data_IF_214573123565
#
_entry.id   IF_214573123565
#
_cell.length_a   1.000
_cell.length_b   1.000
_cell.length_c   1.000
_cell.angle_alpha   90.00
_cell.angle_beta   90.00
_cell.angle_gamma   90.00
#
_symmetry.space_group_name_H-M   'P 1'
#
loop_
_entity.id
_entity.type
_entity.pdbx_description
1 polymer ?
#
# COMPACT_ATOMS: atom_id res chain seq x y z
N UNK A 1 37.30 42.11 -14.31
CA UNK A 1 38.32 40.60 -14.66
C UNK A 1 36.95 39.43 -15.10
N UNK A 2 36.17 39.70 -16.02
CA UNK A 2 35.76 38.20 -16.47
C UNK A 2 36.00 36.80 -16.50
N UNK A 3 35.75 36.19 -15.44
CA UNK A 3 35.78 34.67 -15.68
C UNK A 3 34.84 33.84 -16.48
N UNK A 4 34.74 34.01 -16.99
CA UNK A 4 33.66 33.54 -18.38
C UNK A 4 34.97 31.78 -19.23
N UNK A 5 35.03 31.19 -18.20
CA UNK A 5 35.55 29.82 -18.80
C UNK A 5 34.62 28.93 -19.32
N UNK A 6 34.95 28.73 -21.55
CA UNK A 6 34.31 28.11 -22.36
C UNK A 6 34.36 26.76 -21.99
N UNK A 7 35.23 26.70 -20.66
CA UNK A 7 35.27 24.94 -20.55
C UNK A 7 34.79 24.65 -18.85
N UNK A 8 33.66 25.39 -18.66
CA UNK A 8 33.16 25.24 -17.27
C UNK A 8 32.32 24.03 -17.20
N UNK A 9 32.55 23.13 -16.37
CA UNK A 9 31.67 21.85 -16.80
C UNK A 9 30.49 22.59 -16.13
N UNK A 10 29.36 21.94 -16.60
CA UNK A 10 28.09 22.31 -16.21
C UNK A 10 27.72 21.62 -14.75
N UNK A 11 27.49 22.45 -13.96
CA UNK A 11 27.32 21.79 -12.41
C UNK A 11 25.81 20.90 -12.67
N UNK A 12 26.27 19.69 -12.89
CA UNK A 12 25.72 18.43 -12.39
C UNK A 12 24.51 18.72 -10.81
N UNK A 13 23.82 19.28 -10.71
CA UNK A 13 23.17 19.13 -9.23
C UNK A 13 22.85 17.83 -9.35
N UNK A 14 23.87 17.21 -9.09
CA UNK A 14 23.92 15.74 -8.17
C UNK A 14 23.34 16.00 -6.85
N UNK A 15 21.95 16.39 -7.11
CA UNK A 15 21.02 15.33 -5.69
C UNK A 15 21.34 14.93 -5.05
N UNK A 16 22.66 14.82 -3.98
CA UNK A 16 23.22 14.00 -2.61
C UNK A 16 22.06 12.99 -2.46
N UNK A 17 21.88 11.81 -3.05
CA UNK A 17 20.90 10.90 -2.57
C UNK A 17 21.49 10.22 -1.66
N UNK A 18 22.87 10.69 -1.10
CA UNK A 18 24.03 10.77 -0.07
C UNK A 18 23.45 11.35 1.15
N UNK A 19 22.04 10.94 2.16
CA UNK A 19 21.95 10.60 2.77
C UNK A 19 20.92 10.04 3.78
N UNK A 20 20.42 9.60 2.66
CA UNK A 20 19.09 8.18 3.31
C UNK A 20 20.10 6.99 3.93
N UNK A 21 21.07 7.21 4.97
CA UNK A 21 21.97 5.82 5.89
C UNK A 21 20.90 5.37 6.63
N UNK A 22 19.80 4.13 5.56
CA UNK A 22 19.03 3.59 6.04
C UNK A 22 18.03 3.38 4.93
N UNK A 23 18.13 3.28 3.76
CA UNK A 23 17.25 2.82 2.61
C UNK A 23 17.96 2.27 1.12
N UNK A 24 17.55 0.79 1.58
CA UNK A 24 18.01 0.04 0.16
C UNK A 24 17.14 -0.80 -0.81
N UNK A 25 17.77 -0.73 -1.70
CA UNK A 25 16.82 -2.07 -2.76
C UNK A 25 17.12 -3.53 -2.72
N UNK A 26 16.47 -4.43 -2.80
CA UNK A 26 16.96 -6.12 -3.02
C UNK A 26 15.53 -6.64 -4.02
N UNK A 27 15.59 -6.40 -5.05
CA UNK A 27 14.89 -6.87 -6.39
C UNK A 27 13.87 -6.06 -6.27
N UNK A 28 13.05 -7.14 -5.50
CA UNK A 28 10.97 -6.59 -5.82
C UNK A 28 10.82 -5.64 -4.43
N UNK A 29 11.95 -5.25 -3.28
CA UNK A 29 11.79 -5.35 -1.73
C UNK A 29 12.43 -4.04 -2.11
N UNK A 30 12.18 -3.08 -1.25
CA UNK A 30 12.44 -2.10 -0.75
C UNK A 30 13.07 -2.29 0.99
N UNK A 31 13.77 -2.21 1.17
CA UNK A 31 14.65 -2.24 2.92
C UNK A 31 14.64 -0.76 3.47
N UNK A 32 14.10 -0.93 4.16
CA UNK A 32 14.19 0.40 4.98
C UNK A 32 14.60 0.17 6.86
N UNK A 33 15.64 1.19 7.12
CA UNK A 33 15.83 1.11 8.31
C UNK A 33 14.76 1.17 9.32
N UNK A 34 14.02 1.09 10.72
CA UNK A 34 13.14 1.18 11.21
C UNK A 34 13.04 2.71 12.15
N UNK A 35 14.19 3.40 11.71
CA UNK A 35 14.64 4.56 12.24
C UNK A 35 14.37 5.54 10.84
N UNK A 36 14.46 5.49 9.99
CA UNK A 36 14.48 6.41 8.63
C UNK A 36 13.19 6.50 8.22
N UNK A 37 13.72 7.58 8.07
CA UNK A 37 11.68 8.45 7.48
C UNK A 37 11.94 7.95 6.06
N UNK A 38 10.97 8.31 5.08
CA UNK A 38 10.96 7.70 3.34
C UNK A 38 11.06 9.37 2.84
N UNK A 39 12.18 9.81 1.95
CA UNK A 39 11.90 11.02 1.04
C UNK A 39 10.24 10.87 0.68
N UNK A 40 10.28 12.52 0.41
CA UNK A 40 9.18 13.18 0.43
C UNK A 40 9.10 12.72 -1.36
N UNK A 41 8.81 12.05 -1.80
CA UNK A 41 8.26 10.90 -3.22
C UNK A 41 7.94 10.40 -3.78
N UNK A 42 6.78 9.87 -4.51
CA UNK A 42 6.15 8.84 -4.65
C UNK A 42 6.49 7.89 -4.85
N UNK A 43 5.50 7.25 -3.94
CA UNK A 43 6.58 5.54 -4.07
C UNK A 43 6.14 4.56 -5.13
N UNK A 44 5.35 5.06 -5.98
CA UNK A 44 5.00 4.54 -7.25
C UNK A 44 5.82 4.94 -8.25
N UNK A 45 5.89 6.05 -8.71
CA UNK A 45 6.79 7.01 -10.07
C UNK A 45 7.68 7.54 -9.38
N UNK A 46 8.09 7.91 -8.12
CA UNK A 46 9.40 8.51 -7.91
C UNK A 46 9.30 9.92 -8.45
N UNK A 47 7.68 10.82 -8.62
CA UNK A 47 7.64 11.91 -8.59
C UNK A 47 7.56 12.78 -7.10
N UNK A 48 7.56 14.16 -7.46
CA UNK A 48 7.43 15.03 -5.72
C UNK A 48 6.69 14.70 -5.37
N UNK A 49 6.17 14.44 -3.76
CA UNK A 49 4.76 14.34 -3.31
C UNK A 49 4.31 15.55 -3.15
N UNK A 50 4.60 16.65 -3.48
CA UNK A 50 4.80 17.72 -2.23
C UNK A 50 4.29 18.20 -1.43
N UNK A 51 4.72 17.58 -0.23
CA UNK A 51 4.56 17.14 1.53
C UNK A 51 3.54 16.56 1.67
N UNK A 52 2.55 15.67 0.55
CA UNK A 52 2.07 14.86 1.35
C UNK A 52 2.04 13.00 1.83
N UNK A 53 2.11 13.30 3.18
CA UNK A 53 2.48 12.40 3.50
C UNK A 53 1.15 11.17 4.11
N UNK A 54 1.17 10.06 3.67
CA UNK A 54 0.27 9.02 3.90
C UNK A 54 0.67 7.89 5.07
N UNK A 55 -0.13 7.90 6.35
CA UNK A 55 0.34 6.73 7.48
C UNK A 55 -0.24 5.61 6.92
N UNK A 56 0.51 3.92 6.56
CA UNK A 56 -0.43 3.25 6.68
C UNK A 56 0.64 2.02 7.97
N UNK A 57 -0.27 1.46 8.43
CA UNK A 57 0.43 0.34 9.55
C UNK A 57 0.23 -0.82 8.69
N UNK A 58 1.68 -1.87 8.49
CA UNK A 58 2.27 -2.88 7.82
C UNK A 58 2.14 -3.65 9.07
N UNK A 59 0.95 -4.72 9.18
CA UNK A 59 1.62 -5.79 10.13
C UNK A 59 1.89 -7.09 9.34
N UNK A 60 2.76 -7.92 9.94
CA UNK A 60 3.84 -8.63 9.61
C UNK A 60 3.04 -9.63 11.16
N UNK A 61 2.87 -10.98 10.56
CA UNK A 61 2.35 -12.37 11.11
C UNK A 61 3.23 -13.13 10.81
N UNK A 62 3.67 -13.99 11.52
CA UNK A 62 5.39 -14.73 11.76
C UNK A 62 4.89 -16.11 11.03
N UNK A 63 5.50 -16.71 10.00
CA UNK A 63 4.74 -17.86 9.42
C UNK A 63 4.53 -19.00 9.98
N UNK A 64 5.26 -19.19 11.32
CA UNK A 64 5.00 -20.33 12.10
C UNK A 64 3.74 -19.87 13.04
N UNK A 65 3.82 -18.35 13.16
CA UNK A 65 2.79 -18.17 14.03
C UNK A 65 1.33 -18.59 13.43
N UNK A 66 1.38 -18.21 11.93
CA UNK A 66 0.21 -18.32 10.83
C UNK A 66 -0.11 -19.72 11.08
N UNK A 67 0.75 -20.61 10.81
CA UNK A 67 0.13 -22.28 10.71
C UNK A 67 -0.38 -22.68 12.39
N UNK A 68 0.30 -21.89 13.35
CA UNK A 68 0.10 -22.35 14.70
C UNK A 68 -1.48 -22.20 14.75
N UNK A 69 -2.01 -20.71 14.20
CA UNK A 69 -2.84 -20.23 14.18
C UNK A 69 -4.04 -21.42 13.96
N UNK A 70 -3.67 -21.37 12.24
CA UNK A 70 -4.40 -21.66 11.64
C UNK A 70 -4.90 -23.14 12.41
N UNK A 71 -3.88 -24.38 12.43
CA UNK A 71 -4.22 -25.37 13.28
C UNK A 71 -4.84 -25.03 14.73
N UNK A 72 -4.85 -24.17 15.47
CA UNK A 72 -5.58 -23.79 16.67
C UNK A 72 -6.91 -23.66 16.25
N UNK A 73 -7.19 -22.63 15.29
CA UNK A 73 -8.55 -22.18 14.90
C UNK A 73 -9.58 -22.90 15.28
N UNK A 74 -9.39 -24.28 14.09
CA UNK A 74 -10.26 -25.74 13.87
C UNK A 74 -10.50 -26.39 15.23
N UNK A 75 -9.98 -26.26 16.13
CA UNK A 75 -9.46 -26.73 17.53
C UNK A 75 -10.30 -26.06 19.17
N UNK A 76 -9.81 -24.86 18.70
CA UNK A 76 -10.19 -23.63 19.71
C UNK A 76 -9.92 -22.46 19.36
N UNK A 77 -10.95 -21.85 18.71
CA UNK A 77 -10.52 -20.76 18.05
C UNK A 77 -10.89 -19.24 18.60
N UNK A 78 -11.19 -19.29 19.79
CA UNK A 78 -10.94 -18.24 20.80
C UNK A 78 -9.72 -18.19 21.40
N UNK A 79 -8.85 -19.28 21.90
CA UNK A 79 -7.23 -19.12 21.89
C UNK A 79 -6.70 -18.17 20.66
N UNK A 80 -6.51 -19.08 19.56
CA UNK A 80 -6.45 -18.51 18.34
C UNK A 80 -6.31 -17.22 17.89
N UNK A 81 -7.51 -16.99 18.52
CA UNK A 81 -7.47 -15.44 18.16
C UNK A 81 -7.11 -14.51 18.70
N UNK A 82 -6.45 -15.24 20.34
CA UNK A 82 -6.17 -14.67 21.37
C UNK A 82 -4.70 -14.44 20.68
N UNK A 83 -4.15 -15.23 20.78
CA UNK A 83 -2.50 -15.71 19.86
C UNK A 83 -2.11 -14.53 18.80
N UNK A 84 -3.48 -14.70 18.17
CA UNK A 84 -3.61 -13.81 16.51
C UNK A 84 -2.97 -12.34 17.05
N UNK A 85 -3.98 -11.61 17.96
CA UNK A 85 -3.38 -10.36 18.78
C UNK A 85 -2.01 -10.04 19.10
N UNK A 86 -1.56 -11.18 20.13
CA UNK A 86 -0.51 -11.15 20.55
C UNK A 86 0.64 -11.33 19.24
N UNK A 87 0.66 -12.27 18.70
CA UNK A 87 1.42 -12.27 17.85
C UNK A 87 1.72 -11.30 16.40
N UNK A 88 0.75 -10.46 16.49
CA UNK A 88 0.74 -9.33 15.36
C UNK A 88 1.99 -8.62 16.04
N UNK A 89 2.78 -8.83 14.61
CA UNK A 89 3.79 -7.57 14.88
C UNK A 89 3.21 -6.51 13.72
N UNK A 90 3.14 -5.46 14.59
CA UNK A 90 2.96 -3.87 13.72
C UNK A 90 4.28 -3.31 13.55
N UNK A 91 4.27 -2.31 12.28
CA UNK A 91 5.27 -0.71 12.27
C UNK A 91 4.14 -0.15 11.36
N UNK A 92 4.55 1.38 11.58
CA UNK A 92 4.06 2.27 11.07
C UNK A 92 4.93 3.10 9.93
N UNK A 93 4.54 2.95 8.82
CA UNK A 93 5.44 3.47 7.73
C UNK A 93 4.77 5.32 7.47
N UNK A 94 5.66 6.25 7.37
CA UNK A 94 5.15 6.98 5.77
C UNK A 94 5.21 7.26 4.99
N UNK A 95 4.70 7.39 4.26
CA UNK A 95 5.08 7.05 2.64
C UNK A 95 4.45 8.72 1.95
N UNK A 96 5.46 9.04 0.65
CA UNK A 96 4.87 9.99 -0.03
C UNK A 96 4.02 9.71 -1.69
N UNK A 97 2.96 9.87 -2.18
CA UNK A 97 1.97 9.82 -3.15
C UNK A 97 1.55 11.28 -3.69
N UNK A 98 2.30 10.99 -5.09
CA UNK A 98 2.41 11.90 -6.33
C UNK A 98 0.32 12.37 -6.47
N UNK A 99 0.08 13.38 -6.78
CA UNK A 99 -1.42 14.05 -6.78
C UNK A 99 -2.15 13.14 -7.82
N UNK A 100 -1.40 12.55 -8.80
CA UNK A 100 -2.00 11.54 -9.87
C UNK A 100 -2.47 10.26 -9.11
N UNK A 101 -2.15 9.52 -8.42
CA UNK A 101 -1.83 8.36 -7.36
C UNK A 101 -2.65 8.60 -6.40
N UNK A 102 -2.77 9.97 -6.03
CA UNK A 102 -3.79 9.84 -4.58
C UNK A 102 -5.22 9.89 -5.52
N UNK A 103 -4.97 10.74 -6.82
CA UNK A 103 -6.39 11.27 -7.15
C UNK A 103 -7.16 9.55 -7.83
N UNK A 104 -6.10 8.84 -8.54
CA UNK A 104 -6.66 7.73 -8.93
C UNK A 104 -6.92 6.86 -7.39
N UNK A 105 -6.41 6.95 -6.46
CA UNK A 105 -7.16 6.01 -5.31
C UNK A 105 -8.46 6.78 -5.04
N UNK A 106 -8.56 8.44 -4.65
CA UNK A 106 -9.78 9.04 -4.61
C UNK A 106 -11.37 8.33 -5.07
N UNK A 107 -10.65 8.65 -6.64
CA UNK A 107 -11.97 7.95 -7.63
C UNK A 107 -12.34 6.55 -8.18
N UNK A 108 -11.12 5.43 -7.68
CA UNK A 108 -11.24 4.41 -7.35
C UNK A 108 -12.33 3.82 -5.87
N UNK A 109 -12.08 4.42 -5.28
CA UNK A 109 -12.97 4.42 -3.66
C UNK A 109 -14.33 4.69 -3.77
N UNK A 110 -14.14 6.51 -4.35
CA UNK A 110 -15.86 6.72 -4.53
C UNK A 110 -16.20 5.88 -5.75
N UNK A 111 -15.85 5.30 -6.97
CA UNK A 111 -16.66 4.44 -7.57
C UNK A 111 -17.56 3.36 -6.95
N UNK A 112 -16.13 2.93 -6.26
CA UNK A 112 -16.41 1.47 -5.33
C UNK A 112 -17.87 1.54 -4.39
N UNK A 113 -17.27 2.78 -3.61
CA UNK A 113 -18.77 3.35 -3.04
C UNK A 113 -19.93 3.63 -3.33
N UNK A 114 -19.71 4.52 -4.43
CA UNK A 114 -21.13 4.99 -5.86
C UNK A 114 -21.96 3.43 -5.93
N UNK A 115 -21.27 2.53 -6.47
CA UNK A 115 -21.62 0.79 -6.43
C UNK A 115 -22.31 0.29 -5.36
N UNK A 116 -21.53 0.62 -4.35
CA UNK A 116 -22.12 -0.11 -3.33
C UNK A 116 -23.30 0.66 -2.84
N UNK A 117 -23.38 1.90 -2.57
CA UNK A 117 -24.78 2.33 -2.41
C UNK A 117 -25.98 2.37 -3.56
N UNK A 118 -25.45 1.89 -4.84
CA UNK A 118 -26.40 1.57 -5.68
C UNK A 118 -26.98 0.17 -5.42
N UNK A 119 -26.02 -0.59 -5.41
CA UNK A 119 -26.48 -2.00 -4.99
C UNK A 119 -27.28 -2.07 -3.49
N UNK A 120 -27.11 -1.52 -2.51
CA UNK A 120 -28.09 -1.45 -1.20
C UNK A 120 -29.36 -0.84 -2.28
N UNK A 121 -29.62 0.43 -2.59
CA UNK A 121 -30.61 0.94 -3.24
C UNK A 121 -31.74 -0.33 -3.77
N UNK A 122 -30.70 -0.72 -4.82
CA UNK A 122 -31.41 -1.28 -5.57
C UNK A 122 -31.81 -2.93 -5.14
N UNK A 123 -31.01 -3.28 -3.95
CA UNK A 123 -31.68 -4.53 -2.68
C UNK A 123 -32.69 -4.15 -2.61
N UNK A 124 -32.56 -3.44 -2.07
CA UNK A 124 -34.17 -2.58 -0.96
C UNK A 124 -35.23 -2.21 -2.05
N UNK A 125 -34.75 -1.34 -3.06
CA UNK A 125 -36.22 -1.93 -4.51
C UNK A 125 -36.74 -2.95 -4.35
N UNK A 126 -36.11 -4.08 -4.62
CA UNK A 126 -36.18 -5.44 -5.02
C UNK A 126 -37.40 -5.85 -3.76
N UNK A 127 -36.97 -5.85 -2.35
CA UNK A 127 -37.56 -6.49 -1.75
C UNK A 127 -38.97 -5.88 -1.81
N UNK A 128 -39.02 -4.04 -1.81
CA UNK A 128 -40.76 -2.88 -1.81
C UNK A 128 -41.38 -3.56 -3.11
N UNK A 129 -41.02 -4.36 -4.26
CA UNK A 129 -41.66 -4.32 -5.81
C UNK A 129 -42.08 -5.75 -5.66
N UNK A 130 -42.04 -7.03 -4.81
CA UNK A 130 -41.83 -8.24 -4.90
C UNK A 130 -41.12 -9.04 -5.76
N UNK A 131 -42.31 -9.93 -6.46
CA UNK A 131 -41.58 -11.04 -7.38
C UNK A 131 -42.10 -10.29 -8.91
N UNK A 132 -42.27 -8.87 -9.69
CA UNK A 132 -42.28 -9.10 -10.50
C UNK A 132 -40.92 -8.28 -11.40
N UNK A 133 -40.08 -7.95 -10.18
CA UNK A 133 -38.48 -7.61 -10.28
C UNK A 133 -37.62 -8.76 -10.10
N UNK A 134 -37.72 -9.76 -11.17
CA UNK A 134 -36.91 -10.87 -10.91
C UNK A 134 -35.79 -10.66 -11.18
N UNK A 135 -35.23 -9.62 -12.23
CA UNK A 135 -34.26 -9.38 -12.66
C UNK A 135 -33.65 -8.78 -11.66
N UNK A 136 -33.85 -7.51 -10.68
CA UNK A 136 -33.17 -6.79 -9.81
C UNK A 136 -32.63 -7.14 -8.96
N UNK A 137 -32.55 -8.06 -8.10
CA UNK A 137 -32.01 -9.06 -7.03
C UNK A 137 -30.34 -9.35 -7.98
N UNK A 138 -30.65 -10.39 -9.43
CA UNK A 138 -29.44 -10.18 -9.49
C UNK A 138 -28.50 -9.30 -9.93
N UNK A 139 -28.97 -8.12 -10.49
CA UNK A 139 -28.25 -6.92 -10.81
C UNK A 139 -27.30 -7.00 -9.84
N UNK A 140 -28.39 -6.32 -8.57
CA UNK A 140 -28.13 -6.20 -7.21
C UNK A 140 -26.87 -6.62 -6.98
N UNK A 141 -26.83 -8.06 -6.67
CA UNK A 141 -25.56 -8.66 -6.39
C UNK A 141 -24.30 -8.94 -7.45
N UNK A 142 -24.39 -8.38 -8.77
CA UNK A 142 -23.34 -8.76 -9.45
C UNK A 142 -22.59 -7.19 -9.29
N UNK A 143 -23.80 -6.74 -9.06
CA UNK A 143 -23.42 -4.60 -8.98
C UNK A 143 -21.97 -4.75 -7.61
N UNK A 144 -22.76 -5.24 -6.58
CA UNK A 144 -22.16 -5.56 -5.23
C UNK A 144 -20.27 -5.94 -5.51
N UNK A 145 -21.14 -7.43 -6.07
CA UNK A 145 -19.24 -7.81 -6.64
C UNK A 145 -18.45 -7.45 -7.05
N UNK A 146 -18.82 -6.87 -8.30
CA UNK A 146 -18.14 -5.55 -9.05
C UNK A 146 -17.77 -4.26 -8.24
N UNK A 147 -18.45 -4.17 -7.63
CA UNK A 147 -18.15 -2.73 -6.38
C UNK A 147 -16.68 -3.11 -5.51
N UNK A 148 -16.26 -4.87 -5.13
CA UNK A 148 -15.20 -5.16 -4.08
C UNK A 148 -14.09 -4.93 -4.87
N UNK A 149 -14.29 -5.18 -6.32
CA UNK A 149 -12.69 -5.13 -7.05
C UNK A 149 -12.10 -3.99 -6.75
N UNK A 150 -12.15 -2.87 -7.29
CA UNK A 150 -12.20 -1.47 -6.87
C UNK A 150 -11.75 -1.48 -5.27
N UNK A 151 -12.28 -1.54 -4.68
CA UNK A 151 -11.82 -1.25 -2.93
C UNK A 151 -10.86 -2.61 -2.90
N UNK A 152 -10.88 -3.89 -3.18
CA UNK A 152 -10.24 -4.73 -2.74
C UNK A 152 -8.42 -4.10 -3.73
N UNK A 153 -8.22 -3.67 -4.51
CA UNK A 153 -7.42 -3.02 -5.36
C UNK A 153 -6.57 -2.01 -4.73
N UNK A 154 -7.26 -1.16 -3.90
CA UNK A 154 -7.50 0.10 -2.86
C UNK A 154 -6.54 -0.89 -1.90
N UNK A 155 -6.66 -1.55 -1.55
CA UNK A 155 -6.46 -2.28 0.21
C UNK A 155 -5.19 -2.75 -0.39
N UNK A 156 -4.79 -3.85 -1.40
CA UNK A 156 -3.58 -4.37 -1.86
C UNK A 156 -2.24 -3.52 -1.87
N UNK A 157 -2.46 -1.92 -2.10
CA UNK A 157 -1.35 -1.00 -2.23
C UNK A 157 -0.24 -1.16 -1.67
N UNK A 158 -0.05 -1.72 -0.97
CA UNK A 158 1.58 -1.93 -0.11
C UNK A 158 1.50 -2.99 0.82
N UNK A 159 1.85 -4.20 0.58
CA UNK A 159 2.24 -4.84 1.26
C UNK A 159 3.14 -5.01 2.41
N UNK A 160 3.26 -5.03 3.49
CA UNK A 160 4.74 -5.73 4.35
C UNK A 160 5.34 -7.07 3.84
N UNK A 161 6.53 -6.77 3.18
CA UNK A 161 7.54 -7.91 3.57
C UNK A 161 8.15 -8.64 5.23
N UNK A 162 8.86 -9.22 5.24
CA UNK A 162 9.40 -9.38 6.66
C UNK A 162 9.71 -8.03 7.36
N UNK A 163 9.38 -8.01 8.60
CA UNK A 163 10.07 -7.25 9.31
C UNK A 163 10.77 -8.33 10.64
N UNK A 164 12.31 -7.65 10.12
CA UNK A 164 13.28 -7.98 11.00
C UNK A 164 13.59 -7.19 11.85
N UNK A 165 14.59 -6.73 13.08
CA UNK A 165 14.54 -6.52 13.99
C UNK A 165 15.07 -5.00 13.66
N UNK A 166 16.38 -4.65 13.14
CA UNK A 166 16.38 -3.44 12.77
C UNK A 166 15.71 -3.07 11.16
N UNK A 167 16.04 -3.73 10.17
CA UNK A 167 15.36 -3.86 9.11
C UNK A 167 14.09 -4.18 8.69
N UNK A 168 12.82 -3.17 8.13
CA UNK A 168 11.80 -3.50 7.31
C UNK A 168 11.88 -3.68 5.80
N UNK A 169 11.25 -4.75 5.31
CA UNK A 169 11.33 -5.14 4.29
C UNK A 169 9.76 -4.84 3.64
N UNK A 170 9.71 -3.69 2.07
CA UNK A 170 8.12 -3.41 2.13
C UNK A 170 8.08 -4.26 0.26
N UNK A 171 6.84 -4.56 -0.03
CA UNK A 171 6.84 -5.25 -1.00
C UNK A 171 5.55 -4.03 -1.70
N UNK A 172 5.69 -3.66 -2.77
CA UNK A 172 4.80 -3.23 -3.82
C UNK A 172 5.29 -1.54 -4.01
N UNK A 173 6.48 -1.29 -3.59
CA UNK A 173 7.17 -0.26 -4.25
C UNK A 173 7.66 -0.07 -5.62
N UNK A 174 7.00 1.11 -6.32
CA UNK A 174 7.59 1.28 -8.09
C UNK A 174 8.61 0.81 -8.48
N UNK A 175 9.18 0.78 -9.61
CA UNK A 175 10.71 0.28 -10.12
C UNK A 175 11.35 1.69 -10.29
N UNK A 176 10.58 2.62 -10.46
CA UNK A 176 11.49 4.24 -10.85
C UNK A 176 11.75 4.36 -9.25
N UNK A 177 11.19 4.29 -7.93
CA UNK A 177 11.30 4.51 -6.82
C UNK A 177 12.35 3.96 -6.27
N UNK A 178 12.32 2.17 -6.35
CA UNK A 178 13.44 1.14 -5.71
C UNK A 178 14.65 1.64 -6.54
N UNK A 179 14.66 1.67 -7.72
CA UNK A 179 16.26 2.04 -8.33
C UNK A 179 16.63 3.59 -8.15
N UNK A 180 16.28 4.45 -8.01
CA UNK A 180 17.12 5.42 -6.76
C UNK A 180 17.84 5.21 -5.51
N UNK A 181 17.56 3.84 -5.28
CA UNK A 181 18.89 3.46 -3.50
C UNK A 181 19.50 3.02 -4.00
N UNK A 182 20.55 2.67 -3.50
CA UNK A 182 21.38 1.64 -3.56
C UNK A 182 21.15 0.15 -3.23
N UNK A 183 21.96 -0.61 -3.49
CA UNK A 183 21.26 -2.24 -3.03
C UNK A 183 21.64 -2.75 -2.40
N UNK A 184 21.69 -3.42 -1.87
CA UNK A 184 21.46 -4.24 -0.47
C UNK A 184 22.04 -5.15 -0.78
N UNK A 185 23.56 -5.38 -0.57
CA UNK A 185 24.97 -5.94 -0.18
C UNK A 185 25.12 -6.02 1.30
N UNK A 186 24.35 -7.71 1.17
CA UNK A 186 24.63 -8.16 2.82
C UNK A 186 25.27 -9.41 2.66
#
# INVERSE_FOLDING_TARGET
>A
MNNDNPYAAPESNVVNLSGDTGIWQQKKLLIIDKDTELPDRCIKCNQPAHGYRKRKRLDYYHPIALIAIILLIFIFWPVALILALIFRRSVTIEYGLCIKHRRRLLTLALSALGLLILSIIGAIASVRVGTQAEILLPVSITAFLLALIPAMLHAYFLRSGKIDTSFIRIKGTGKAFRQSFPYFEK
#
